data_IF_647963108887
#
_entry.id   IF_647963108887
#
_cell.length_a   1.000
_cell.length_b   1.000
_cell.length_c   1.000
_cell.angle_alpha   90.00
_cell.angle_beta   90.00
_cell.angle_gamma   90.00
#
_symmetry.space_group_name_H-M   'P 1'
#
loop_
_entity.id
_entity.type
_entity.pdbx_description
1 polymer ?
#
# COMPACT_ATOMS: atom_id res chain seq x y z
N UNK A 1 -2.75 5.15 11.95
CA UNK A 1 -2.60 3.42 11.39
C UNK A 1 -1.72 2.75 11.53
N UNK A 2 -1.63 1.13 12.28
CA UNK A 2 -0.21 0.48 12.41
C UNK A 2 0.84 0.29 11.05
N UNK A 3 -0.36 0.49 9.93
CA UNK A 3 0.14 0.32 8.29
C UNK A 3 1.00 1.35 7.81
N UNK A 4 0.63 2.53 8.14
CA UNK A 4 1.62 4.03 7.80
C UNK A 4 2.72 3.55 7.94
N UNK A 5 3.45 3.34 9.10
CA UNK A 5 5.12 3.46 9.11
C UNK A 5 5.43 2.72 7.56
N UNK A 6 5.53 1.67 7.59
CA UNK A 6 5.99 0.33 6.64
C UNK A 6 5.25 1.42 5.10
N UNK A 7 4.07 1.41 4.75
CA UNK A 7 3.73 2.39 3.37
C UNK A 7 5.15 3.41 3.21
N UNK A 8 4.78 4.46 4.18
CA UNK A 8 6.42 5.75 4.14
C UNK A 8 7.68 4.97 4.10
N UNK A 9 8.09 3.68 4.90
CA UNK A 9 9.58 3.48 4.95
C UNK A 9 9.90 2.79 3.10
N UNK A 10 8.71 1.79 2.94
CA UNK A 10 9.19 1.54 1.25
C UNK A 10 8.83 2.47 0.16
N UNK A 11 7.84 3.05 0.53
CA UNK A 11 7.66 4.18 -0.38
C UNK A 11 8.26 5.33 -0.74
N UNK A 12 9.30 5.79 0.36
CA UNK A 12 10.60 6.94 0.70
C UNK A 12 11.60 5.96 -0.23
N UNK A 13 12.03 4.72 0.06
CA UNK A 13 13.05 3.69 -0.49
C UNK A 13 12.87 3.38 -2.14
N UNK A 14 11.53 2.91 -2.26
CA UNK A 14 11.52 2.72 -3.41
C UNK A 14 11.75 4.02 -4.86
N UNK A 15 11.55 5.50 -4.30
CA UNK A 15 11.62 6.85 -4.38
C UNK A 15 12.94 6.87 -4.86
N UNK A 16 13.63 6.90 -3.75
CA UNK A 16 15.30 6.97 -3.93
C UNK A 16 16.23 5.71 -4.94
N UNK A 17 15.61 4.30 -5.12
CA UNK A 17 15.81 3.59 -6.08
C UNK A 17 15.45 4.21 -7.28
N UNK A 18 14.45 4.93 -7.72
CA UNK A 18 14.00 5.58 -8.91
C UNK A 18 14.62 6.56 -9.39
N UNK A 19 16.08 7.07 -9.23
CA UNK A 19 16.70 8.15 -9.51
C UNK A 19 17.96 7.43 -10.47
N UNK A 20 18.30 8.54 -10.86
CA UNK A 20 19.48 7.94 -12.08
C UNK A 20 21.23 7.59 -11.09
N UNK A 21 21.37 7.54 -10.00
CA UNK A 21 22.17 6.60 -9.22
C UNK A 21 21.14 6.05 -8.06
N UNK A 22 20.74 5.06 -8.68
CA UNK A 22 19.86 4.13 -7.83
C UNK A 22 20.42 2.99 -6.47
N UNK A 23 19.30 3.65 -5.65
CA UNK A 23 19.60 2.33 -4.44
C UNK A 23 18.59 1.25 -4.97
N UNK A 24 18.81 0.21 -4.29
CA UNK A 24 17.84 -0.94 -4.82
C UNK A 24 16.21 -0.61 -4.89
N UNK A 25 15.85 -0.58 -5.89
CA UNK A 25 14.60 -0.44 -5.96
C UNK A 25 13.40 -1.59 -6.18
N UNK A 26 13.76 -2.65 -6.79
CA UNK A 26 12.71 -3.69 -7.24
C UNK A 26 11.88 -3.83 -5.50
N UNK A 27 12.68 -4.64 -4.84
CA UNK A 27 12.27 -4.80 -3.58
C UNK A 27 11.21 -4.11 -2.89
N UNK A 28 11.58 -2.80 -1.98
CA UNK A 28 10.96 -2.08 -1.67
C UNK A 28 9.78 -1.71 -2.66
N UNK A 29 9.76 -1.69 -3.90
CA UNK A 29 8.43 -1.38 -4.99
C UNK A 29 7.46 -2.52 -4.88
N UNK A 30 7.98 -3.43 -4.93
CA UNK A 30 7.19 -4.40 -4.64
C UNK A 30 6.48 -5.01 -3.63
N UNK A 31 7.35 -4.64 -2.30
CA UNK A 31 5.91 -4.72 -0.94
C UNK A 31 5.08 -3.73 -0.93
N UNK A 32 5.73 -2.12 -1.18
CA UNK A 32 4.71 -1.16 -1.62
C UNK A 32 3.51 -1.05 -2.49
N UNK A 33 3.72 -1.85 -3.68
CA UNK A 33 2.89 -2.29 -4.69
C UNK A 33 1.63 -3.63 -4.10
N UNK A 34 2.42 -4.37 -3.21
CA UNK A 34 1.39 -5.50 -2.55
C UNK A 34 1.14 -4.51 -1.71
N UNK A 35 1.04 -3.57 -0.65
CA UNK A 35 0.09 -3.26 0.37
C UNK A 35 -0.98 -1.99 0.17
N UNK A 36 -0.48 -1.95 -1.41
CA UNK A 36 -1.41 -0.69 -2.34
C UNK A 36 -2.16 -1.84 -2.98
N UNK A 37 -2.43 -2.94 -3.44
CA UNK A 37 -3.21 -3.83 -3.86
C UNK A 37 -3.97 -4.28 -3.19
N UNK A 38 -3.43 -4.75 -1.72
CA UNK A 38 -4.55 -5.18 -1.06
C UNK A 38 -5.12 -3.97 0.03
N UNK A 39 -4.59 -2.68 0.24
CA UNK A 39 -5.94 -1.78 0.41
C UNK A 39 -7.00 -1.27 -0.52
N UNK A 40 -6.12 -1.57 -2.22
CA UNK A 40 -7.56 -1.53 -3.05
C UNK A 40 -8.41 -2.44 -3.04
N UNK A 41 -8.20 -4.09 -2.60
CA UNK A 41 -9.62 -4.91 -2.63
C UNK A 41 -10.13 -4.41 -1.26
N UNK A 42 -9.48 -4.04 -0.28
CA UNK A 42 -10.18 -4.45 1.20
C UNK A 42 -10.64 -3.09 1.29
N UNK A 43 -10.44 -2.25 0.93
CA UNK A 43 -11.47 -0.81 0.82
C UNK A 43 -12.89 -1.08 0.48
N UNK A 44 -12.75 -1.42 -1.09
CA UNK A 44 -14.39 -1.35 -1.17
C UNK A 44 -15.04 -3.03 -0.44
N UNK A 45 -14.73 -3.63 -0.15
CA UNK A 45 -15.03 -5.13 0.18
C UNK A 45 -15.76 -4.83 1.80
N UNK A 46 -14.78 -4.20 2.79
CA UNK A 46 -15.25 -3.15 3.74
C UNK A 46 -16.31 -2.43 3.99
N UNK A 47 -16.26 -1.73 2.37
CA UNK A 47 -17.28 -0.45 2.09
C UNK A 47 -18.83 -1.39 2.16
N UNK A 48 -18.75 -2.05 1.25
CA UNK A 48 -19.68 -2.96 0.72
C UNK A 48 -20.51 -3.98 1.72
N UNK A 49 -19.54 -4.84 2.53
CA UNK A 49 -19.80 -5.02 4.01
C UNK A 49 -20.49 -4.37 5.24
N UNK A 50 -20.03 -2.80 5.26
CA UNK A 50 -20.60 -1.99 6.30
C UNK A 50 -22.07 -1.40 5.32
N UNK A 51 -22.26 -1.23 3.95
CA UNK A 51 -23.59 -1.40 3.69
C UNK A 51 -24.37 -2.12 3.40
N UNK A 52 -24.46 -3.64 3.62
CA UNK A 52 -24.69 -4.70 3.85
C UNK A 52 -25.86 -4.97 5.33
N UNK A 53 -24.31 -4.16 6.40
CA UNK A 53 -24.69 -4.81 6.95
C UNK A 53 -25.57 -3.06 8.03
N UNK A 54 -25.35 -2.54 7.71
CA UNK A 54 -26.00 -0.93 8.15
C UNK A 54 -27.30 -0.37 7.43
N UNK A 55 -27.98 -1.69 6.54
CA UNK A 55 -29.00 -1.61 6.58
C UNK A 55 -30.28 -2.00 6.53
N UNK A 56 -29.78 -2.47 7.95
CA UNK A 56 -30.87 -2.86 9.47
C UNK A 56 -31.53 -1.99 9.95
#
# INVERSE_FOLDING_TARGET
LPLTIPVLIFGVSASYGATPNPDPFLQPFLILAALTLFLAVLGPVAAALALRHGTD
#
